data_IF_546616625046
#
_entry.id   IF_546616625046
#
_cell.length_a   1.000
_cell.length_b   1.000
_cell.length_c   1.000
_cell.angle_alpha   90.00
_cell.angle_beta   90.00
_cell.angle_gamma   90.00
#
_symmetry.space_group_name_H-M   'P 1'
#
loop_
_entity.id
_entity.type
_entity.pdbx_description
1 polymer ?
#
# COMPACT_ATOMS: atom_id res chain seq x y z
N UNK A 1 10.92 -2.31 0.93
CA UNK A 1 12.47 -2.99 1.37
C UNK A 1 11.91 -4.56 1.63
N UNK A 2 12.64 -5.64 1.58
CA UNK A 2 12.39 -6.56 3.05
C UNK A 2 12.50 -6.07 4.10
N UNK A 3 11.23 -6.63 4.87
CA UNK A 3 11.23 -6.34 6.50
C UNK A 3 10.98 -7.55 7.20
N UNK A 4 10.87 -8.67 6.60
CA UNK A 4 10.57 -9.75 8.01
C UNK A 4 12.15 -10.06 8.88
N UNK A 5 13.08 -9.84 8.59
CA UNK A 5 13.88 -9.52 9.87
C UNK A 5 13.51 -8.07 10.76
N UNK A 6 13.18 -7.16 10.88
CA UNK A 6 12.85 -6.39 11.39
C UNK A 6 11.57 -6.68 12.03
N UNK A 7 10.47 -8.04 11.60
CA UNK A 7 9.51 -8.12 12.37
C UNK A 7 9.91 -9.72 13.13
N UNK A 8 11.20 -10.49 12.83
CA UNK A 8 11.29 -11.85 13.46
C UNK A 8 10.62 -12.51 12.78
N UNK A 9 9.94 -13.69 13.68
CA UNK A 9 9.75 -15.16 13.15
C UNK A 9 8.51 -15.00 12.08
N UNK A 10 8.64 -16.24 11.35
CA UNK A 10 7.84 -16.40 10.21
C UNK A 10 5.95 -15.83 10.64
N UNK A 11 5.52 -16.51 11.61
CA UNK A 11 4.61 -16.42 12.79
C UNK A 11 4.48 -15.15 13.05
N UNK A 12 5.44 -14.35 13.67
CA UNK A 12 5.24 -12.86 13.51
C UNK A 12 4.96 -11.96 12.33
N UNK A 13 5.42 -12.70 11.04
CA UNK A 13 4.50 -11.86 10.00
C UNK A 13 3.35 -11.97 9.45
N UNK A 14 2.50 -13.28 9.73
CA UNK A 14 1.17 -13.75 9.30
C UNK A 14 0.96 -13.05 10.60
N UNK A 15 1.34 -12.64 11.88
CA UNK A 15 0.32 -11.81 12.56
C UNK A 15 0.07 -10.73 12.39
N UNK A 16 1.58 -9.65 11.91
CA UNK A 16 1.73 -8.11 11.18
C UNK A 16 0.86 -8.10 10.07
N UNK A 17 0.62 -9.35 9.42
CA UNK A 17 -0.21 -9.39 8.44
C UNK A 17 -1.61 -9.17 8.75
N UNK A 18 -2.14 -9.72 9.52
CA UNK A 18 -3.28 -9.40 9.79
C UNK A 18 -3.90 -8.50 10.82
N UNK A 19 -2.88 -7.44 11.32
CA UNK A 19 -2.96 -6.16 11.72
C UNK A 19 -2.78 -5.65 10.94
N UNK A 20 -2.05 -5.30 9.66
CA UNK A 20 -2.34 -5.19 8.64
C UNK A 20 -3.64 -4.83 7.57
N UNK A 21 -4.19 -6.03 7.74
CA UNK A 21 -5.62 -6.77 7.09
C UNK A 21 -6.93 -5.73 8.27
N UNK A 22 -6.87 -5.53 8.98
CA UNK A 22 -7.14 -5.18 10.17
C UNK A 22 -7.49 -3.17 10.33
N UNK A 23 -6.12 -2.93 9.80
CA UNK A 23 -6.22 -1.45 9.46
C UNK A 23 -7.20 -0.73 8.29
N UNK A 24 -7.50 -1.99 7.43
CA UNK A 24 -8.66 -1.23 6.27
C UNK A 24 -9.60 -1.87 6.15
N UNK A 25 -9.84 -2.55 8.13
CA UNK A 25 -11.17 -3.20 8.21
C UNK A 25 -11.46 -4.06 7.36
N UNK A 26 -10.19 -5.20 6.59
CA UNK A 26 -10.50 -6.03 5.75
C UNK A 26 -10.49 -7.30 6.74
N UNK A 27 -11.01 -8.53 6.33
CA UNK A 27 -11.63 -9.73 7.49
C UNK A 27 -10.36 -10.47 7.50
N UNK A 28 -9.96 -10.29 9.04
CA UNK A 28 -9.01 -11.03 9.51
C UNK A 28 -9.13 -12.11 10.80
N UNK A 29 -7.85 -12.55 11.05
CA UNK A 29 -7.87 -13.14 12.62
C UNK A 29 -7.52 -12.35 13.54
N UNK A 30 -8.63 -11.66 14.76
CA UNK A 30 -7.95 -10.71 15.63
C UNK A 30 -7.39 -10.72 16.47
N UNK A 31 -6.78 -12.49 17.46
CA UNK A 31 -6.12 -12.92 17.67
C UNK A 31 -4.86 -12.13 17.06
N UNK A 32 -4.07 -12.89 15.94
CA UNK A 32 -3.30 -12.48 15.05
C UNK A 32 -3.15 -11.00 14.49
N UNK A 33 -4.17 -10.40 14.81
CA UNK A 33 -3.98 -8.70 14.44
C UNK A 33 -3.15 -8.00 15.88
N UNK A 34 -4.14 -8.68 16.79
CA UNK A 34 -3.74 -8.54 18.63
C UNK A 34 -2.06 -8.68 18.52
N UNK A 35 -1.68 -9.64 18.24
CA UNK A 35 -0.43 -10.44 18.43
C UNK A 35 0.62 -9.40 17.91
N UNK A 36 0.10 -9.13 16.35
CA UNK A 36 1.13 -8.57 15.40
C UNK A 36 0.99 -6.90 15.75
N UNK A 37 -0.05 -6.20 16.05
CA UNK A 37 -0.27 -4.95 16.64
C UNK A 37 1.19 -4.30 16.84
N UNK A 38 2.05 -4.92 18.02
CA UNK A 38 3.32 -4.27 18.88
C UNK A 38 4.55 -4.39 17.47
N UNK A 39 4.50 -5.19 16.36
CA UNK A 39 5.10 -5.49 15.80
C UNK A 39 5.12 -3.81 14.32
N UNK A 40 4.18 -3.74 14.13
CA UNK A 40 4.17 -2.43 13.68
C UNK A 40 4.79 -1.29 13.35
N UNK A 41 5.42 -1.36 14.48
CA UNK A 41 6.38 -0.11 14.83
C UNK A 41 7.59 0.10 14.42
N UNK A 42 8.41 -0.79 13.71
CA UNK A 42 9.09 -0.50 12.61
C UNK A 42 8.38 -0.35 11.00
N UNK A 43 6.75 -0.61 10.64
CA UNK A 43 6.26 -0.04 9.37
C UNK A 43 5.87 1.35 9.69
N UNK A 44 5.60 1.83 11.03
CA UNK A 44 4.71 2.81 11.58
C UNK A 44 6.12 3.93 11.15
N UNK A 45 7.37 3.69 10.97
CA UNK A 45 8.76 4.76 10.29
C UNK A 45 8.27 5.21 8.67
N UNK A 46 7.51 4.09 7.94
CA UNK A 46 6.82 4.80 6.94
C UNK A 46 5.47 5.08 6.47
N UNK A 47 5.24 3.94 6.95
CA UNK A 47 3.51 3.85 6.99
C UNK A 47 2.48 4.89 7.80
N UNK A 48 3.43 5.75 9.37
CA UNK A 48 2.94 6.27 9.83
C UNK A 48 2.49 5.43 10.95
N UNK A 49 1.74 5.74 12.35
CA UNK A 49 1.31 5.41 13.52
C UNK A 49 0.06 4.84 12.79
N UNK A 50 -0.48 5.22 12.30
CA UNK A 50 -2.28 5.40 11.60
C UNK A 50 -2.08 4.49 10.65
N UNK A 51 -1.24 4.18 9.81
CA UNK A 51 -0.98 3.25 8.96
C UNK A 51 -1.26 4.44 7.22
N UNK A 52 -1.54 5.39 7.43
CA UNK A 52 -1.90 6.13 6.23
C UNK A 52 -1.07 6.40 5.15
N UNK A 53 -0.03 5.94 5.39
CA UNK A 53 1.20 5.83 4.21
C UNK A 53 1.87 7.28 4.61
N UNK A 54 2.73 7.81 3.64
CA UNK A 54 3.83 8.70 3.23
C UNK A 54 3.78 8.69 1.84
N UNK A 55 3.21 9.95 1.46
CA UNK A 55 3.39 10.39 -0.53
C UNK A 55 4.66 10.51 -0.66
N UNK A 56 5.62 11.03 0.01
CA UNK A 56 7.00 11.89 -0.14
C UNK A 56 7.81 10.69 -0.14
N UNK A 57 7.68 9.35 0.55
CA UNK A 57 8.62 8.02 0.52
C UNK A 57 7.90 7.44 -0.67
N UNK A 58 6.54 7.46 -1.10
CA UNK A 58 5.46 6.22 -2.60
C UNK A 58 5.42 5.26 -1.07
N UNK A 59 5.20 5.51 0.66
CA UNK A 59 4.55 4.36 1.05
C UNK A 59 3.03 4.65 1.34
N UNK A 60 2.39 3.40 0.34
CA UNK A 60 0.47 3.24 0.68
C UNK A 60 -0.01 3.27 1.66
N UNK A 61 -0.81 4.19 1.90
CA UNK A 61 -1.96 3.39 2.40
C UNK A 61 -2.25 2.21 2.56
N UNK A 62 -2.67 1.51 4.24
CA UNK A 62 -2.73 0.45 4.43
C UNK A 62 -4.38 0.48 5.14
N UNK A 63 -4.34 1.53 5.24
CA UNK A 63 -6.29 1.81 5.62
C UNK A 63 -7.41 2.31 5.02
N UNK A 64 -6.63 1.86 3.48
CA UNK A 64 -8.19 1.74 2.31
C UNK A 64 -8.22 0.31 1.65
N UNK A 65 -8.97 0.19 0.92
CA UNK A 65 -9.46 -0.74 -0.43
C UNK A 65 -8.45 -0.55 -1.26
N UNK A 66 -7.64 -0.03 -1.28
CA UNK A 66 -6.69 -0.08 -2.83
C UNK A 66 -5.52 -0.72 -2.58
N UNK A 67 -5.53 -1.89 -2.86
CA UNK A 67 -4.67 -3.29 -3.10
C UNK A 67 -3.71 -3.40 -3.93
N UNK A 68 -2.34 -2.90 -4.39
CA UNK A 68 -1.80 -3.14 -5.93
C UNK A 68 -0.70 -4.34 -5.81
N UNK A 69 -0.75 -4.63 -4.87
CA UNK A 69 0.23 -5.93 -4.78
C UNK A 69 -0.91 -7.61 -4.44
N UNK A 70 -2.13 -7.40 -4.73
CA UNK A 70 -2.81 -8.26 -4.34
C UNK A 70 -3.06 -8.11 -3.03
N UNK A 71 -4.00 -9.06 -2.88
CA UNK A 71 -5.07 -8.84 -0.97
C UNK A 71 -4.69 -9.87 -0.52
N UNK A 72 -5.10 -10.07 0.95
CA UNK A 72 -4.83 -11.09 1.92
C UNK A 72 -3.98 -11.56 2.65
N UNK A 73 -3.73 -12.49 3.72
CA UNK A 73 -2.68 -12.77 4.61
C UNK A 73 -1.67 -13.39 3.72
N UNK A 74 -1.39 -14.12 2.34
CA UNK A 74 -0.36 -14.89 1.66
C UNK A 74 0.37 -13.46 0.81
N UNK A 75 -0.87 -12.78 -0.04
CA UNK A 75 0.21 -11.21 -0.69
C UNK A 75 0.65 -10.21 0.43
N UNK A 76 0.18 -10.44 1.70
CA UNK A 76 0.97 -8.94 2.71
C UNK A 76 2.33 -9.90 2.84
N UNK A 77 2.39 -11.12 3.73
CA UNK A 77 3.23 -12.10 3.66
C UNK A 77 4.32 -11.72 2.89
N UNK A 78 3.47 -11.87 1.45
CA UNK A 78 4.91 -12.26 0.05
C UNK A 78 5.91 -11.05 0.55
N UNK A 79 4.66 -9.66 0.51
CA UNK A 79 5.35 -8.54 0.84
C UNK A 79 6.22 -7.83 1.68
N UNK A 80 5.83 -8.54 2.61
CA UNK A 80 6.91 -8.20 4.21
C UNK A 80 8.20 -8.76 3.84
N UNK A 81 8.28 -10.13 3.35
CA UNK A 81 8.90 -10.96 3.22
C UNK A 81 10.41 -10.64 2.20
N UNK A 82 9.48 -10.24 1.07
CA UNK A 82 10.74 -9.85 -0.16
C UNK A 82 10.80 -8.55 -0.38
N UNK A 83 9.85 -7.53 -0.33
CA UNK A 83 9.59 -6.21 -0.46
C UNK A 83 9.31 -6.04 -2.21
N UNK A 84 9.06 -4.92 -2.17
CA UNK A 84 8.86 -4.57 -3.82
C UNK A 84 9.65 -3.57 -4.32
N UNK A 85 9.97 -3.10 -5.50
CA UNK A 85 11.08 -1.82 -5.85
C UNK A 85 9.87 -1.40 -7.12
N UNK A 86 8.59 -0.34 -6.74
CA UNK A 86 7.86 -0.65 -7.97
C UNK A 86 8.86 0.71 -8.67
N UNK A 87 8.63 0.42 -10.19
CA UNK A 87 9.60 1.65 -11.22
C UNK A 87 8.48 2.51 -11.86
N UNK A 88 8.33 3.43 -11.99
CA UNK A 88 7.35 4.46 -12.91
C UNK A 88 8.36 5.08 -13.88
N UNK A 89 8.91 4.45 -14.59
CA UNK A 89 9.86 5.10 -15.95
C UNK A 89 9.58 6.39 -16.85
N UNK A 90 10.66 7.36 -16.75
CA UNK A 90 10.67 8.56 -17.52
C UNK A 90 9.52 8.59 -18.96
N UNK A 91 9.11 9.28 -18.53
CA UNK A 91 7.69 9.24 -20.53
C UNK A 91 8.62 10.07 -21.38
N UNK A 92 9.51 11.21 -20.74
CA UNK A 92 9.85 12.01 -21.49
C UNK A 92 10.87 11.43 -23.07
N UNK A 93 11.50 10.18 -22.82
CA UNK A 93 11.89 9.85 -24.14
C UNK A 93 10.89 9.06 -25.45
N UNK A 94 9.90 9.15 -24.58
CA UNK A 94 9.23 8.69 -25.41
C UNK A 94 7.83 9.31 -26.08
N UNK A 95 7.91 10.70 -25.41
CA UNK A 95 6.10 11.51 -25.38
C UNK A 95 7.06 12.52 -25.59
N UNK A 96 6.09 13.32 -26.64
CA UNK A 96 6.10 14.68 -26.51
C UNK A 96 6.19 15.69 -25.01
N UNK A 97 6.00 17.09 -24.87
CA UNK A 97 5.86 17.89 -23.80
C UNK A 97 4.03 17.84 -23.67
N UNK A 98 3.83 17.92 -24.83
CA UNK A 98 2.44 18.20 -24.69
C UNK A 98 1.68 16.97 -24.96
N UNK A 99 2.94 15.65 -25.36
CA UNK A 99 1.54 14.61 -25.07
C UNK A 99 1.68 13.78 -23.70
N UNK A 100 2.67 14.53 -22.71
CA UNK A 100 2.55 14.22 -21.31
C UNK A 100 1.40 14.94 -20.75
N UNK A 101 1.66 15.90 -20.90
CA UNK A 101 0.60 17.28 -20.60
C UNK A 101 -1.17 16.54 -20.70
N UNK A 102 -1.14 15.92 -21.63
CA UNK A 102 -1.97 15.84 -22.25
C UNK A 102 -2.91 14.29 -21.50
N UNK A 103 -1.88 13.39 -21.27
CA UNK A 103 -1.99 11.95 -20.87
C UNK A 103 -2.14 12.06 -19.02
N UNK A 104 -1.08 13.55 -18.81
CA UNK A 104 -1.37 13.71 -17.03
C UNK A 104 -2.80 14.06 -16.79
N UNK A 105 -3.59 15.27 -17.93
CA UNK A 105 -4.67 15.70 -17.30
C UNK A 105 -5.98 14.55 -17.70
N UNK A 106 -5.68 13.29 -18.52
CA UNK A 106 -6.43 12.27 -18.56
C UNK A 106 -6.65 11.31 -17.32
N UNK A 107 -5.41 11.01 -16.79
CA UNK A 107 -5.37 10.96 -15.90
C UNK A 107 -5.64 11.41 -14.57
N UNK A 108 -5.95 12.46 -14.27
CA UNK A 108 -5.87 13.09 -13.96
C UNK A 108 -7.85 13.28 -13.87
N UNK A 109 -8.11 13.19 -14.63
CA UNK A 109 -9.63 13.24 -15.01
C UNK A 109 -10.41 11.52 -14.79
N UNK A 110 -9.55 10.46 -14.95
CA UNK A 110 -9.93 9.44 -13.98
C UNK A 110 -10.72 9.32 -12.44
N UNK A 111 -9.58 10.40 -11.85
CA UNK A 111 -9.57 10.43 -10.47
C UNK A 111 -10.92 11.41 -10.26
N UNK A 112 -11.22 12.83 -10.95
CA UNK A 112 -12.53 13.66 -10.81
C UNK A 112 -13.48 13.25 -11.32
N UNK A 113 -13.29 12.36 -12.11
CA UNK A 113 -14.52 11.62 -12.82
C UNK A 113 -15.64 11.38 -12.11
N UNK A 114 -15.06 10.83 -11.05
CA UNK A 114 -15.82 9.84 -9.86
C UNK A 114 -16.97 10.65 -9.13
N UNK A 115 -16.74 11.81 -9.07
CA UNK A 115 -17.80 13.06 -8.63
C UNK A 115 -18.96 13.29 -9.67
N UNK A 116 -18.75 13.35 -10.71
CA UNK A 116 -19.73 13.62 -11.87
C UNK A 116 -20.63 12.47 -12.55
N UNK A 117 -20.67 11.31 -12.30
CA UNK A 117 -21.00 10.16 -12.26
C UNK A 117 -22.29 9.80 -10.82
N UNK A 118 -21.74 10.62 -9.78
CA UNK A 118 -23.10 10.64 -8.68
C UNK A 118 -24.14 11.99 -8.82
N UNK A 119 -23.73 12.50 -9.63
CA UNK A 119 -24.63 13.65 -10.21
C UNK A 119 -25.82 13.76 -11.22
N UNK A 120 -25.55 12.72 -11.78
CA UNK A 120 -26.29 12.48 -12.73
C UNK A 120 -27.74 11.29 -12.31
#
# INVERSE_FOLDING_TARGET
PPMAAAVGSPEDVRNLSHYVLSLSKSPHDSLRASLGKSKFSACAACHGMDGKGNQALGAPNLTDDVWLHGWGEAAITAMINNGKTNQMPAQAEKLTEAQINVLASYVWSLSSNGAAAAAR
#
